data_IF_105575784826
#
_entry.id   IF_105575784826
#
_cell.length_a   1.000
_cell.length_b   1.000
_cell.length_c   1.000
_cell.angle_alpha   90.00
_cell.angle_beta   90.00
_cell.angle_gamma   90.00
#
_symmetry.space_group_name_H-M   'P 1'
#
loop_
_entity.id
_entity.type
_entity.pdbx_description
1 polymer ?
#
# COMPACT_ATOMS: atom_id res chain seq x y z
N UNK A 1 29.28 44.58 -9.44
CA UNK A 1 28.03 44.77 -9.00
C UNK A 1 27.25 43.41 -8.19
N UNK A 2 27.66 43.33 -6.63
CA UNK A 2 27.36 42.58 -5.95
C UNK A 2 26.09 42.33 -5.72
N UNK A 3 25.36 40.87 -5.35
CA UNK A 3 24.52 40.91 -3.63
C UNK A 3 22.86 40.47 -4.67
N UNK A 4 22.06 40.20 -4.00
CA UNK A 4 21.81 39.09 -2.90
C UNK A 4 20.90 38.13 -3.07
N UNK A 5 21.76 36.81 -2.79
CA UNK A 5 20.83 35.67 -1.61
C UNK A 5 19.37 35.01 -1.49
N UNK A 6 19.11 34.61 -1.36
CA UNK A 6 18.42 33.59 -0.23
C UNK A 6 18.43 31.55 -0.28
N UNK A 7 19.26 31.27 0.29
CA UNK A 7 19.28 29.53 0.56
C UNK A 7 17.73 29.07 0.94
N UNK A 8 16.90 28.27 0.10
CA UNK A 8 16.56 27.16 1.01
C UNK A 8 16.86 26.00 1.08
N UNK A 9 17.01 26.00 2.66
CA UNK A 9 17.66 24.40 3.50
C UNK A 9 16.57 23.57 3.31
N UNK A 10 16.43 22.26 2.49
CA UNK A 10 15.35 21.03 3.36
C UNK A 10 16.33 20.11 3.82
N UNK A 11 16.01 20.66 5.17
CA UNK A 11 16.51 19.95 5.89
C UNK A 11 15.95 18.83 6.14
N UNK A 12 16.47 17.15 6.18
CA UNK A 12 15.95 16.18 6.91
C UNK A 12 15.04 16.12 8.41
N UNK A 13 13.87 15.66 8.27
CA UNK A 13 13.61 15.37 9.25
C UNK A 13 13.11 13.73 9.68
N UNK A 14 13.79 13.01 10.41
CA UNK A 14 13.36 12.08 10.85
C UNK A 14 12.09 12.28 12.19
N UNK A 15 11.05 11.41 11.33
CA UNK A 15 9.95 11.05 12.67
C UNK A 15 10.16 9.96 13.61
N UNK A 16 11.13 10.28 14.82
CA UNK A 16 10.62 9.69 15.39
C UNK A 16 9.40 9.52 16.14
N UNK A 17 8.61 8.18 16.57
CA UNK A 17 7.12 8.47 17.19
C UNK A 17 7.59 8.65 19.10
N UNK A 18 7.27 9.66 19.46
CA UNK A 18 7.78 10.61 20.52
C UNK A 18 6.30 9.44 21.36
N UNK A 19 6.64 8.47 22.04
CA UNK A 19 5.55 7.50 22.77
C UNK A 19 5.95 8.50 24.42
N UNK A 20 4.82 9.76 24.71
CA UNK A 20 4.27 9.99 25.94
C UNK A 20 3.61 11.02 25.48
N UNK A 21 2.20 10.98 25.35
CA UNK A 21 1.09 11.69 25.21
C UNK A 21 -0.09 10.82 25.74
N UNK A 22 0.00 10.96 27.44
CA UNK A 22 -0.91 10.17 27.39
C UNK A 22 -2.13 10.22 29.48
N UNK A 23 -1.01 11.47 29.83
CA UNK A 23 -1.43 11.65 31.31
C UNK A 23 -2.19 12.87 31.93
N UNK A 24 -3.06 13.30 31.55
CA UNK A 24 -4.08 14.45 31.42
C UNK A 24 -3.92 14.30 32.69
N UNK A 25 -3.19 14.77 33.51
CA UNK A 25 -3.69 15.43 35.28
C UNK A 25 -4.26 16.66 34.92
N UNK A 26 -6.22 15.74 35.61
CA UNK A 26 -7.13 16.57 36.17
C UNK A 26 -6.80 17.37 37.33
N UNK A 27 -5.77 18.36 36.87
CA UNK A 27 -5.68 19.16 38.40
C UNK A 27 -6.87 20.11 38.69
N UNK A 28 -7.52 19.32 39.52
CA UNK A 28 -8.52 20.05 40.32
C UNK A 28 -8.15 21.71 40.83
N UNK A 29 -8.97 22.63 39.76
CA UNK A 29 -9.02 23.82 40.52
C UNK A 29 -9.18 24.34 41.52
N UNK A 30 -9.56 24.04 42.68
CA UNK A 30 -9.65 24.14 44.18
C UNK A 30 -10.48 26.26 44.55
N UNK A 31 -9.70 26.66 43.56
CA UNK A 31 -10.35 28.39 43.69
C UNK A 31 -11.38 28.43 42.96
N UNK A 32 -11.64 27.58 41.93
CA UNK A 32 -13.14 28.21 41.28
C UNK A 32 -14.30 27.70 41.65
N UNK A 33 -14.15 26.77 42.90
CA UNK A 33 -15.34 26.19 43.28
C UNK A 33 -15.55 27.20 45.22
N UNK A 34 -14.22 27.57 45.53
CA UNK A 34 -14.79 28.62 46.22
C UNK A 34 -14.62 29.90 46.27
N UNK A 35 -14.89 30.33 44.95
CA UNK A 35 -15.74 31.78 44.34
C UNK A 35 -17.19 31.28 44.32
N UNK A 36 -17.16 29.97 43.67
CA UNK A 36 -19.22 30.20 43.59
C UNK A 36 -19.59 29.95 45.28
N UNK A 37 -18.74 29.99 45.89
CA UNK A 37 -19.45 29.84 47.49
C UNK A 37 -19.73 31.20 48.02
N UNK A 38 -18.67 31.75 47.99
CA UNK A 38 -18.79 32.83 48.45
C UNK A 38 -19.66 33.89 48.23
N UNK A 39 -19.63 34.07 46.89
CA UNK A 39 -21.42 34.30 45.53
C UNK A 39 -22.56 34.13 46.57
N UNK A 40 -23.00 33.16 47.33
CA UNK A 40 -24.19 32.67 47.57
C UNK A 40 -24.51 33.16 49.30
N UNK A 41 -23.46 34.44 49.74
CA UNK A 41 -23.79 35.06 50.88
C UNK A 41 -24.09 36.39 51.11
N UNK A 42 -24.59 36.75 50.29
CA UNK A 42 -24.59 38.24 49.93
C UNK A 42 -25.45 39.17 49.10
N UNK A 43 -26.77 38.27 49.41
CA UNK A 43 -27.90 38.45 48.97
C UNK A 43 -28.80 38.61 50.32
N UNK A 44 -28.42 39.53 51.16
CA UNK A 44 -29.32 39.95 52.59
C UNK A 44 -30.29 40.99 51.92
N UNK A 45 -31.31 40.91 51.04
CA UNK A 45 -32.03 41.95 51.00
C UNK A 45 -33.51 41.30 51.65
N UNK A 46 -33.88 42.06 52.84
CA UNK A 46 -34.75 42.15 53.84
C UNK A 46 -35.71 42.89 53.66
N UNK A 47 -36.83 42.21 52.92
CA UNK A 47 -38.40 43.24 52.88
C UNK A 47 -38.72 43.64 54.20
N UNK A 48 -38.48 45.34 54.88
CA UNK A 48 -39.09 45.06 55.56
C UNK A 48 -40.22 46.13 55.22
N UNK A 49 -41.87 45.05 54.83
CA UNK A 49 -42.96 45.18 55.01
C UNK A 49 -43.97 44.49 56.17
N UNK A 50 -44.97 45.13 56.88
CA UNK A 50 -46.01 44.46 57.90
C UNK A 50 -46.05 42.86 58.13
N UNK A 51 -45.41 42.75 59.02
CA UNK A 51 -45.70 41.24 59.71
C UNK A 51 -47.46 41.19 60.03
N UNK A 52 -48.03 40.76 58.86
CA UNK A 52 -49.12 39.88 59.31
C UNK A 52 -48.97 38.49 58.74
N UNK A 53 -49.75 37.50 59.34
CA UNK A 53 -49.84 36.24 59.36
C UNK A 53 -48.47 34.91 58.94
N UNK A 54 -48.03 34.87 60.29
CA UNK A 54 -47.22 33.52 60.65
C UNK A 54 -48.07 32.26 60.11
N UNK A 55 -48.47 31.71 59.11
CA UNK A 55 -49.29 30.77 58.78
C UNK A 55 -48.72 29.47 58.36
N UNK A 56 -48.35 28.48 59.15
CA UNK A 56 -48.02 27.23 58.38
C UNK A 56 -45.97 27.23 57.78
N UNK A 57 -45.67 26.97 58.91
CA UNK A 57 -44.77 25.75 59.04
C UNK A 57 -44.07 24.92 57.68
N UNK A 58 -42.98 25.75 57.46
CA UNK A 58 -41.91 24.82 56.73
C UNK A 58 -41.11 24.02 57.71
N UNK A 59 -42.33 22.83 58.32
CA UNK A 59 -41.46 21.61 59.45
C UNK A 59 -40.17 21.09 59.13
N UNK A 60 -39.38 21.60 60.14
CA UNK A 60 -37.75 20.90 59.51
C UNK A 60 -38.33 19.31 59.79
N UNK A 61 -37.42 18.90 58.68
CA UNK A 61 -38.15 17.18 58.94
C UNK A 61 -37.89 16.71 60.25
N UNK A 62 -38.72 15.61 61.00
CA UNK A 62 -38.31 15.05 61.94
C UNK A 62 -37.39 14.32 62.08
N UNK A 63 -36.08 14.07 62.87
CA UNK A 63 -34.72 13.26 62.76
C UNK A 63 -34.88 12.06 62.18
N UNK A 64 -36.01 11.36 62.53
CA UNK A 64 -36.54 10.03 62.00
C UNK A 64 -36.78 10.02 60.76
N UNK A 65 -37.11 10.88 60.08
CA UNK A 65 -37.48 11.23 58.45
C UNK A 65 -36.13 11.19 57.73
N UNK A 66 -35.08 12.14 58.30
CA UNK A 66 -33.69 12.25 57.78
C UNK A 66 -33.31 10.99 58.04
N UNK A 67 -33.57 10.34 58.97
CA UNK A 67 -32.60 9.57 59.67
C UNK A 67 -32.87 8.06 58.55
N UNK A 68 -34.03 7.76 57.89
CA UNK A 68 -34.82 7.25 57.02
C UNK A 68 -34.14 7.75 55.72
N UNK A 69 -33.73 8.99 55.06
CA UNK A 69 -33.83 9.20 54.03
C UNK A 69 -32.15 8.93 53.75
N UNK A 70 -31.40 9.33 54.83
CA UNK A 70 -29.93 8.83 54.49
C UNK A 70 -29.85 7.47 54.06
N UNK A 71 -30.15 6.39 55.18
CA UNK A 71 -30.33 5.38 54.67
C UNK A 71 -30.44 4.77 53.65
N UNK A 72 -31.80 5.55 52.80
CA UNK A 72 -32.00 4.85 51.68
C UNK A 72 -31.34 5.36 50.65
N UNK A 73 -30.71 6.96 50.69
CA UNK A 73 -29.74 7.22 50.32
C UNK A 73 -28.49 6.27 50.10
N UNK A 74 -28.02 5.86 50.95
CA UNK A 74 -26.67 5.32 51.35
C UNK A 74 -27.36 3.73 50.34
N UNK A 75 -28.58 3.48 50.90
CA UNK A 75 -28.48 1.94 49.89
C UNK A 75 -28.70 2.18 48.40
N UNK A 76 -29.27 3.29 47.96
CA UNK A 76 -29.00 3.61 46.55
C UNK A 76 -27.70 3.70 45.90
N UNK A 77 -27.08 4.80 46.69
CA UNK A 77 -25.65 5.32 46.03
C UNK A 77 -24.53 3.43 46.29
N UNK A 78 -25.05 2.97 47.27
CA UNK A 78 -24.40 1.21 46.98
C UNK A 78 -24.87 0.37 45.96
N UNK A 79 -26.24 0.67 45.46
CA UNK A 79 -26.57 -0.02 44.04
C UNK A 79 -26.08 0.56 42.95
N UNK A 80 -25.58 1.53 42.39
CA UNK A 80 -25.48 2.54 41.72
C UNK A 80 -23.64 2.34 41.45
N UNK A 81 -23.18 2.69 42.91
CA UNK A 81 -21.63 2.36 42.60
C UNK A 81 -21.55 0.05 42.50
N UNK A 82 -22.18 -0.47 42.52
CA UNK A 82 -22.14 -1.85 42.10
C UNK A 82 -22.55 -1.77 40.49
N UNK A 83 -23.52 -1.22 40.10
CA UNK A 83 -23.98 -0.88 38.51
C UNK A 83 -22.31 -0.76 37.83
N UNK A 84 -21.65 0.85 38.44
CA UNK A 84 -20.41 1.06 37.91
C UNK A 84 -19.52 -0.07 38.01
N UNK A 85 -19.53 -0.63 38.92
CA UNK A 85 -18.00 -1.44 38.83
C UNK A 85 -18.40 -2.55 37.67
N UNK A 86 -19.81 -3.10 37.69
CA UNK A 86 -20.52 -4.17 36.62
C UNK A 86 -19.86 -4.04 35.45
N UNK A 87 -20.15 -2.67 35.08
CA UNK A 87 -19.67 -2.02 33.51
C UNK A 87 -18.30 -1.49 33.85
N UNK A 88 -17.97 -1.48 34.26
CA UNK A 88 -16.21 -0.91 34.13
C UNK A 88 -15.58 -2.23 33.75
N UNK A 89 -16.38 -3.43 34.90
CA UNK A 89 -15.30 -4.56 34.66
C UNK A 89 -15.42 -5.22 33.32
N UNK A 90 -16.94 -5.08 32.45
CA UNK A 90 -17.68 -5.20 31.04
C UNK A 90 -16.43 -4.65 29.83
N UNK A 91 -16.32 -2.98 30.54
CA UNK A 91 -15.55 -2.23 29.57
C UNK A 91 -13.86 -3.27 29.59
N UNK A 92 -13.68 -3.16 30.65
CA UNK A 92 -11.84 -3.73 30.45
C UNK A 92 -12.08 -5.03 30.10
N UNK A 93 -13.21 -5.89 29.98
CA UNK A 93 -13.17 -7.31 29.61
C UNK A 93 -13.05 -6.67 27.81
N UNK A 94 -13.68 -5.87 27.19
CA UNK A 94 -14.02 -5.39 25.58
C UNK A 94 -12.44 -4.63 25.33
N UNK A 95 -11.64 -4.00 26.33
CA UNK A 95 -10.72 -3.22 25.77
C UNK A 95 -10.01 -4.24 25.53
N UNK A 96 -9.16 -5.35 26.65
CA UNK A 96 -8.93 -6.66 26.34
C UNK A 96 -9.25 -7.02 25.12
N UNK A 97 -10.56 -7.42 24.40
CA UNK A 97 -10.56 -7.74 23.44
C UNK A 97 -10.20 -7.55 22.15
N UNK A 98 -10.25 -5.56 22.09
CA UNK A 98 -9.53 -4.91 21.18
C UNK A 98 -8.25 -5.05 21.03
N UNK A 99 -7.54 -4.75 22.58
CA UNK A 99 -6.24 -4.89 22.23
C UNK A 99 -5.42 -6.26 21.42
N UNK A 100 -6.13 -6.95 21.88
CA UNK A 100 -5.80 -8.32 21.39
C UNK A 100 -5.77 -8.90 19.99
N UNK A 101 -7.05 -8.21 19.46
CA UNK A 101 -7.47 -7.91 17.90
C UNK A 101 -6.60 -7.07 17.21
N UNK A 102 -6.02 -5.94 17.97
CA UNK A 102 -5.21 -4.75 17.46
C UNK A 102 -3.60 -5.94 17.24
N UNK A 103 -3.33 -6.21 18.29
CA UNK A 103 -2.31 -6.87 18.18
C UNK A 103 -1.68 -8.32 17.26
N UNK A 104 -3.25 -8.94 16.80
CA UNK A 104 -3.27 -9.98 15.46
C UNK A 104 -3.47 -9.72 14.41
N UNK A 105 -3.68 -7.90 14.22
CA UNK A 105 -3.94 -7.40 13.19
C UNK A 105 -2.69 -6.99 12.57
N UNK A 106 -1.63 -6.19 13.88
CA UNK A 106 -0.46 -5.75 13.48
C UNK A 106 0.84 -7.13 12.64
N UNK A 107 0.37 -7.89 14.04
CA UNK A 107 1.04 -9.28 13.79
C UNK A 107 0.90 -9.80 11.85
N UNK A 108 -0.46 -9.78 11.55
CA UNK A 108 -0.43 -10.32 10.18
C UNK A 108 0.43 -9.10 8.97
N UNK A 109 -0.49 -7.72 9.10
CA UNK A 109 0.71 -6.82 8.41
C UNK A 109 1.62 -6.95 8.45
N UNK A 110 2.78 -7.54 9.39
CA UNK A 110 3.79 -7.38 9.76
C UNK A 110 4.14 -8.55 8.43
N UNK A 111 3.22 -9.33 8.53
CA UNK A 111 3.68 -10.74 7.75
C UNK A 111 3.78 -10.59 6.58
N UNK A 112 2.39 -9.99 6.27
CA UNK A 112 1.67 -9.51 4.55
C UNK A 112 3.33 -8.20 4.13
N UNK A 113 3.54 -7.79 4.88
CA UNK A 113 4.66 -6.74 4.06
C UNK A 113 5.80 -7.33 3.87
N UNK A 114 6.50 -8.49 4.81
CA UNK A 114 7.34 -8.80 4.32
C UNK A 114 7.27 -9.93 3.43
N UNK A 115 5.94 -10.52 3.57
CA UNK A 115 5.80 -11.23 1.88
C UNK A 115 5.90 -10.39 0.72
N UNK A 116 5.39 -9.16 0.90
CA UNK A 116 5.19 -7.65 -0.20
C UNK A 116 6.58 -7.42 -0.69
N UNK A 117 7.01 -7.20 -0.27
CA UNK A 117 8.32 -7.06 -0.39
C UNK A 117 9.46 -8.27 -0.85
N UNK A 118 9.12 -9.70 -0.40
CA UNK A 118 9.66 -10.82 -0.93
C UNK A 118 9.49 -10.66 -2.76
N UNK A 119 8.15 -10.70 -2.66
CA UNK A 119 7.64 -10.68 -4.17
C UNK A 119 7.66 -9.61 -4.88
N UNK A 120 8.14 -8.57 -4.49
CA UNK A 120 8.31 -7.38 -5.28
C UNK A 120 10.02 -7.84 -5.76
N UNK A 121 10.40 -8.47 -4.73
CA UNK A 121 12.16 -8.72 -5.15
C UNK A 121 11.97 -9.85 -6.09
N UNK A 122 11.55 -10.84 -6.11
CA UNK A 122 11.03 -11.88 -7.42
C UNK A 122 10.79 -11.67 -9.04
N UNK A 123 9.84 -10.08 -8.32
CA UNK A 123 8.89 -9.95 -9.50
C UNK A 123 9.98 -8.85 -10.49
N UNK A 124 10.74 -8.29 -9.86
CA UNK A 124 11.88 -7.80 -10.07
C UNK A 124 13.25 -8.41 -10.78
N UNK A 125 13.21 -9.61 -10.03
CA UNK A 125 14.81 -10.51 -10.59
C UNK A 125 14.09 -11.13 -12.34
N UNK A 126 12.77 -12.03 -11.71
CA UNK A 126 12.32 -12.46 -13.03
C UNK A 126 11.57 -11.37 -14.34
N UNK A 127 11.65 -9.98 -14.23
CA UNK A 127 11.35 -9.38 -15.23
C UNK A 127 12.88 -9.09 -15.88
N UNK A 128 13.84 -9.08 -15.17
CA UNK A 128 15.12 -8.87 -15.23
C UNK A 128 15.92 -10.28 -16.59
N UNK A 129 15.73 -11.20 -15.80
CA UNK A 129 15.40 -12.34 -16.68
C UNK A 129 14.77 -13.04 -17.90
N UNK A 130 13.46 -12.45 -18.24
CA UNK A 130 12.85 -12.06 -19.07
C UNK A 130 13.49 -11.41 -19.80
N UNK A 131 13.75 -10.56 -19.45
CA UNK A 131 14.41 -9.16 -20.69
C UNK A 131 15.76 -9.63 -21.59
N UNK A 132 16.53 -9.95 -20.49
CA UNK A 132 18.10 -10.66 -20.99
C UNK A 132 17.67 -11.74 -22.14
N UNK A 133 16.62 -13.24 -21.76
CA UNK A 133 16.40 -14.20 -22.61
C UNK A 133 15.57 -13.61 -23.64
N UNK A 134 14.96 -12.50 -23.78
CA UNK A 134 14.17 -12.00 -24.76
C UNK A 134 15.46 -11.38 -25.99
N UNK A 135 16.73 -10.72 -25.40
CA UNK A 135 17.59 -10.19 -26.07
C UNK A 135 18.27 -11.18 -26.50
N UNK A 136 18.56 -12.57 -25.78
CA UNK A 136 19.25 -13.55 -26.36
C UNK A 136 18.39 -14.35 -27.75
N UNK A 137 17.59 -14.48 -27.33
CA UNK A 137 16.50 -14.77 -28.49
C UNK A 137 17.05 -13.95 -29.89
N UNK A 138 16.58 -12.58 -29.41
CA UNK A 138 16.63 -11.78 -30.94
C UNK A 138 18.33 -11.73 -30.98
N UNK A 139 19.21 -11.89 -30.78
CA UNK A 139 20.52 -11.73 -30.97
C UNK A 139 20.72 -13.29 -31.79
N UNK A 140 20.09 -14.70 -31.13
CA UNK A 140 20.02 -15.88 -32.29
C UNK A 140 19.20 -15.99 -33.00
N UNK A 141 18.49 -15.06 -33.61
CA UNK A 141 17.38 -15.19 -34.50
C UNK A 141 18.01 -14.35 -35.84
N UNK A 142 19.07 -13.55 -35.12
CA UNK A 142 19.78 -12.40 -36.27
C UNK A 142 20.72 -13.36 -36.62
N UNK A 143 21.66 -13.87 -35.91
CA UNK A 143 22.53 -14.94 -36.22
C UNK A 143 22.41 -16.02 -37.24
N UNK A 144 21.18 -16.38 -37.25
CA UNK A 144 20.56 -18.06 -37.77
C UNK A 144 20.08 -17.33 -39.03
N UNK A 145 19.64 -15.90 -39.25
CA UNK A 145 19.11 -15.32 -40.27
C UNK A 145 20.65 -14.83 -41.39
N UNK A 146 21.40 -14.58 -41.00
CA UNK A 146 22.98 -13.99 -41.56
C UNK A 146 23.34 -15.74 -41.85
N UNK A 147 23.38 -16.94 -41.01
CA UNK A 147 23.67 -17.76 -41.40
C UNK A 147 22.95 -18.34 -42.63
N UNK A 148 21.74 -18.65 -42.53
CA UNK A 148 20.84 -19.22 -43.84
C UNK A 148 21.12 -17.89 -44.72
N UNK A 149 21.68 -16.52 -44.84
CA UNK A 149 21.26 -16.25 -45.79
C UNK A 149 23.08 -16.38 -46.64
N UNK A 150 23.76 -16.44 -45.50
CA UNK A 150 25.05 -16.69 -46.13
C UNK A 150 25.00 -18.31 -46.93
N UNK A 151 23.92 -19.17 -46.29
CA UNK A 151 24.48 -20.50 -46.54
C UNK A 151 23.26 -20.18 -48.11
N UNK A 152 22.64 -19.85 -48.39
CA UNK A 152 21.55 -19.45 -49.63
C UNK A 152 22.31 -18.88 -50.86
N UNK A 153 23.79 -18.15 -50.39
CA UNK A 153 24.13 -16.68 -51.28
C UNK A 153 24.62 -17.30 -52.79
N UNK A 154 24.57 -18.43 -52.53
CA UNK A 154 25.25 -19.06 -54.51
C UNK A 154 24.00 -19.83 -54.72
N UNK A 155 22.79 -19.87 -54.31
CA UNK A 155 22.14 -21.11 -54.85
C UNK A 155 21.49 -19.75 -55.76
N UNK A 156 21.02 -20.59 -56.76
CA UNK A 156 20.32 -19.73 -57.86
C UNK A 156 18.94 -20.27 -58.03
N UNK A 157 17.60 -19.97 -58.21
CA UNK A 157 16.34 -20.42 -57.99
C UNK A 157 15.82 -19.99 -59.73
N UNK A 158 15.66 -20.86 -60.42
CA UNK A 158 15.14 -20.46 -62.03
C UNK A 158 13.86 -20.58 -61.68
N UNK A 159 12.70 -19.76 -62.58
CA UNK A 159 11.32 -20.31 -62.30
C UNK A 159 11.05 -20.21 -63.62
N UNK A 160 9.53 -21.04 -64.40
CA UNK A 160 9.00 -21.25 -65.17
C UNK A 160 9.55 -21.87 -66.36
N UNK A 161 10.60 -23.55 -65.57
CA UNK A 161 11.01 -24.11 -66.36
C UNK A 161 9.49 -25.44 -66.25
N UNK A 162 9.35 -25.92 -67.68
CA UNK A 162 8.45 -27.27 -67.31
C UNK A 162 8.81 -28.49 -66.85
N UNK A 163 8.53 -28.72 -65.97
CA UNK A 163 8.76 -30.00 -65.27
C UNK A 163 9.05 -31.23 -66.44
N UNK A 164 10.15 -32.06 -66.25
CA UNK A 164 11.19 -32.66 -67.35
C UNK A 164 11.66 -32.76 -68.24
N UNK A 165 11.66 -31.13 -69.06
CA UNK A 165 12.80 -30.70 -69.83
C UNK A 165 13.78 -30.67 -69.57
N UNK A 166 14.31 -31.13 -68.34
CA UNK A 166 15.77 -30.99 -67.63
C UNK A 166 16.05 -32.87 -68.09
N UNK A 167 15.30 -33.99 -68.72
CA UNK A 167 15.92 -34.90 -68.61
C UNK A 167 16.45 -35.78 -67.86
N UNK A 168 17.42 -36.42 -67.64
CA UNK A 168 18.22 -37.39 -66.77
C UNK A 168 19.22 -36.49 -65.83
N UNK A 169 20.01 -35.32 -66.77
CA UNK A 169 20.61 -34.69 -66.24
C UNK A 169 20.48 -32.90 -66.09
N UNK A 170 19.98 -32.46 -64.84
CA UNK A 170 19.90 -31.05 -64.50
C UNK A 170 20.85 -30.17 -64.60
N UNK A 171 21.82 -30.96 -64.17
CA UNK A 171 23.37 -29.74 -64.60
C UNK A 171 23.91 -29.06 -65.65
N UNK A 172 24.10 -30.68 -66.65
CA UNK A 172 23.82 -30.29 -68.38
C UNK A 172 22.96 -29.37 -68.84
N UNK A 173 21.67 -29.28 -68.64
CA UNK A 173 20.56 -28.67 -69.29
C UNK A 173 20.84 -27.30 -68.53
N UNK A 174 20.93 -26.96 -67.29
CA UNK A 174 21.33 -25.31 -67.00
C UNK A 174 22.82 -25.29 -67.74
N UNK A 175 23.48 -25.76 -67.89
CA UNK A 175 24.87 -25.32 -68.54
C UNK A 175 24.35 -24.92 -69.85
N UNK A 176 23.87 -25.41 -71.00
CA UNK A 176 23.47 -25.43 -71.95
C UNK A 176 22.61 -24.17 -72.12
N UNK A 177 21.33 -24.01 -71.18
CA UNK A 177 20.16 -22.64 -71.26
C UNK A 177 20.99 -21.52 -71.09
N UNK A 178 22.14 -21.34 -69.85
CA UNK A 178 22.87 -20.08 -69.56
C UNK A 178 23.67 -20.00 -70.73
N UNK A 179 24.61 -21.00 -71.37
CA UNK A 179 25.09 -20.31 -72.81
C UNK A 179 24.26 -19.98 -73.70
N UNK A 180 23.24 -20.19 -73.95
CA UNK A 180 21.60 -19.86 -74.88
C UNK A 180 21.42 -18.38 -74.11
N UNK A 181 21.30 -18.13 -73.20
CA UNK A 181 20.48 -16.69 -72.62
C UNK A 181 21.73 -16.38 -72.74
N UNK A 182 22.42 -16.33 -72.41
CA UNK A 182 24.01 -15.51 -71.81
C UNK A 182 25.28 -15.55 -72.81
N UNK A 183 25.20 -15.15 -74.24
CA UNK A 183 26.22 -15.90 -75.28
C UNK A 183 27.77 -15.33 -74.92
N UNK A 184 27.75 -14.25 -73.94
CA UNK A 184 28.96 -13.08 -74.09
C UNK A 184 29.63 -13.31 -72.76
N UNK A 185 28.92 -14.73 -72.16
CA UNK A 185 29.97 -14.78 -70.64
C UNK A 185 31.13 -15.46 -71.33
N UNK A 186 32.36 -15.57 -70.33
CA UNK A 186 33.50 -16.14 -70.45
C UNK A 186 33.51 -17.38 -70.42
N UNK A 187 34.47 -18.51 -71.41
CA UNK A 187 34.06 -19.84 -71.04
C UNK A 187 34.07 -20.13 -69.71
N UNK A 188 33.88 -20.25 -68.93
CA UNK A 188 33.72 -20.57 -67.21
C UNK A 188 33.66 -22.23 -67.26
N UNK A 189 34.58 -23.08 -66.33
CA UNK A 189 34.93 -24.74 -66.05
C UNK A 189 33.46 -24.34 -65.30
N UNK A 190 32.58 -25.07 -66.07
CA UNK A 190 30.72 -25.00 -65.21
C UNK A 190 30.53 -26.27 -64.38
N UNK A 191 31.95 -26.90 -65.00
CA UNK A 191 31.46 -28.80 -64.25
C UNK A 191 32.39 -28.74 -62.60
N UNK A 192 33.17 -27.69 -62.47
CA UNK A 192 33.78 -27.10 -60.99
C UNK A 192 32.82 -26.90 -60.29
N UNK A 193 32.01 -25.87 -60.90
CA UNK A 193 31.41 -25.12 -59.77
C UNK A 193 30.48 -24.96 -59.31
N UNK A 194 29.51 -25.50 -59.94
CA UNK A 194 28.01 -26.31 -59.58
C UNK A 194 27.72 -27.08 -59.18
N UNK A 195 28.17 -26.86 -57.51
CA UNK A 195 28.14 -27.83 -56.57
C UNK A 195 27.17 -29.17 -56.60
N UNK A 196 25.88 -27.92 -56.65
CA UNK A 196 24.46 -28.90 -56.52
C UNK A 196 23.17 -28.76 -57.71
N UNK A 197 22.43 -29.41 -58.19
CA UNK A 197 21.51 -28.61 -59.28
C UNK A 197 20.59 -30.07 -59.05
N UNK A 198 19.20 -29.52 -59.10
CA UNK A 198 17.87 -30.21 -58.19
C UNK A 198 17.03 -29.69 -59.26
#
# INVERSE_FOLDING_TARGET
>A
MERPSTRGNLGTRGVQPNDQDGAGKLQWDYTATQQALLKMDSTSDIPTGPIMGISDQAAAPSLELIYRTMVHNNEQAQKESRKAKIANRQLQSSIKKVVKSCQDISTRIASMETRTEALETEVKATAAQTATQGQQISDIQWKLEDAENRQRRNNLRILGIAEGLEGQDTRSYIVSLFKKAFPDLPEWNWETEIKRAH
#
